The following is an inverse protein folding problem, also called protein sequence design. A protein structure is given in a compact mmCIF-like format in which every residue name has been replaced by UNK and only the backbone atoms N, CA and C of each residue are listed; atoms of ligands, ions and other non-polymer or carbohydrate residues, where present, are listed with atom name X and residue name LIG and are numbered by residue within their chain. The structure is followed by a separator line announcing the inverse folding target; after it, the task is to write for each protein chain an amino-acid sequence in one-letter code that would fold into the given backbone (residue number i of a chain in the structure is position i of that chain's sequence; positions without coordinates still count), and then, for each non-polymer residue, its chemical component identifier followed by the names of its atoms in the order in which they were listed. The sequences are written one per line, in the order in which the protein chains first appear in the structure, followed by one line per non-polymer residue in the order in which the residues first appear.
data_IF_000057334349
#
_entry.id   IF_000057334349
#
_cell.length_a   1.000
_cell.length_b   1.000
_cell.length_c   1.000
_cell.angle_alpha   90.00
_cell.angle_beta   90.00
_cell.angle_gamma   90.00
#
_symmetry.space_group_name_H-M   'P 1'
#
loop_
_entity.id
_entity.type
_entity.pdbx_description
1 polymer ?
#
# COMPACT_ATOMS: atom_id res chain seq x y z
N UNK A 1 8.67 26.78 11.18
CA UNK A 1 7.01 26.15 11.14
C UNK A 1 7.24 24.71 9.87
N UNK A 2 7.50 25.17 8.52
CA UNK A 2 7.77 24.30 7.71
C UNK A 2 8.30 23.16 7.39
N UNK A 3 9.28 23.35 8.20
CA UNK A 3 10.32 22.70 8.49
C UNK A 3 10.17 21.03 9.08
N UNK A 4 9.53 22.09 10.29
CA UNK A 4 9.27 20.66 11.67
C UNK A 4 8.16 20.07 10.77
N UNK A 5 6.83 20.68 9.68
CA UNK A 5 5.53 19.60 9.62
C UNK A 5 6.72 18.44 8.38
N UNK A 6 7.28 19.27 7.93
CA UNK A 6 8.37 18.27 6.39
C UNK A 6 9.00 17.03 7.21
N UNK A 7 9.59 17.28 8.78
CA UNK A 7 10.26 16.21 9.53
C UNK A 7 9.33 15.14 9.82
N UNK A 8 8.00 15.50 10.31
CA UNK A 8 7.14 14.97 10.64
C UNK A 8 6.35 14.07 10.11
N UNK A 9 5.97 14.94 8.75
CA UNK A 9 5.87 13.77 7.35
C UNK A 9 6.14 12.54 7.04
N UNK A 10 7.73 12.99 7.15
CA UNK A 10 8.97 12.20 6.64
C UNK A 10 8.57 11.21 7.37
N UNK A 11 9.06 11.53 9.28
CA UNK A 11 8.73 10.43 10.12
C UNK A 11 8.00 9.56 10.41
N UNK A 12 6.50 10.42 9.94
CA UNK A 12 5.38 9.34 9.92
C UNK A 12 5.40 8.44 8.37
N UNK A 13 6.12 8.08 7.70
CA UNK A 13 5.87 7.28 6.39
C UNK A 13 6.85 6.16 6.75
N UNK A 14 7.89 5.69 8.20
CA UNK A 14 8.42 4.51 8.43
C UNK A 14 6.73 3.50 8.85
N UNK A 15 6.18 4.35 10.05
CA UNK A 15 5.19 3.25 10.69
C UNK A 15 3.94 3.36 10.21
N UNK A 16 3.73 4.13 9.09
CA UNK A 16 2.87 4.06 8.22
C UNK A 16 2.95 2.58 7.14
N UNK A 17 4.16 2.94 6.66
CA UNK A 17 4.90 1.27 5.49
C UNK A 17 4.92 0.15 6.50
N UNK A 18 5.56 0.31 7.72
CA UNK A 18 4.98 -1.18 8.18
C UNK A 18 3.84 -1.75 8.32
N UNK A 19 2.88 -0.58 8.93
CA UNK A 19 1.05 -0.98 9.23
C UNK A 19 0.91 -1.22 7.48
N UNK A 20 1.11 -0.81 6.77
CA UNK A 20 0.70 -1.22 5.07
C UNK A 20 1.62 -2.82 4.62
N UNK A 21 2.58 -2.83 4.84
CA UNK A 21 3.01 -3.87 4.83
C UNK A 21 2.45 -5.49 5.91
N UNK A 22 2.37 -4.55 7.31
CA UNK A 22 1.12 -6.07 8.00
C UNK A 22 -0.05 -6.30 7.29
N UNK A 23 -1.00 -5.32 6.98
CA UNK A 23 -2.22 -5.83 6.38
C UNK A 23 -1.92 -6.23 4.83
N UNK A 24 -1.19 -5.73 3.75
CA UNK A 24 -0.80 -6.68 2.97
C UNK A 24 -0.72 -8.19 3.29
N UNK A 25 0.35 -8.56 3.67
CA UNK A 25 0.53 -9.67 4.38
C UNK A 25 -0.82 -10.31 4.75
N UNK A 26 -1.35 -9.59 5.59
CA UNK A 26 -2.75 -10.62 6.51
C UNK A 26 -4.02 -10.55 4.88
N UNK A 27 -3.57 -9.87 3.67
CA UNK A 27 -4.59 -9.61 2.62
C UNK A 27 -4.25 -10.28 1.99
N UNK A 28 -3.03 -10.64 1.70
CA UNK A 28 -2.47 -12.19 0.44
C UNK A 28 -2.80 -13.21 1.58
N UNK A 29 -2.74 -13.42 2.36
CA UNK A 29 -2.57 -14.71 3.30
C UNK A 29 -4.63 -15.04 3.32
N UNK A 30 -5.50 -14.19 3.07
CA UNK A 30 -6.92 -14.42 3.21
C UNK A 30 -7.21 -15.01 1.73
N UNK A 31 -6.19 -14.01 0.56
CA UNK A 31 -6.92 -14.36 -0.91
C UNK A 31 -6.55 -15.69 -1.02
N UNK A 32 -4.94 -16.73 -0.67
CA UNK A 32 -4.26 -17.45 -0.73
C UNK A 32 -5.42 -18.60 -0.50
N UNK A 33 -5.45 -18.36 1.20
CA UNK A 33 -6.96 -19.62 1.96
C UNK A 33 -8.19 -19.73 1.20
N UNK A 34 -9.04 -18.38 1.04
CA UNK A 34 -9.87 -18.18 0.17
C UNK A 34 -10.48 -18.09 -1.35
N UNK A 35 -9.79 -17.13 -1.91
CA UNK A 35 -9.65 -17.03 -3.35
C UNK A 35 -8.32 -16.98 -3.54
N UNK A 36 -7.73 -18.72 -3.68
CA UNK A 36 -6.92 -19.40 -4.49
C UNK A 36 -6.60 -18.80 -5.91
N UNK A 37 -7.60 -18.90 -7.10
CA UNK A 37 -7.88 -18.38 -8.18
C UNK A 37 -7.42 -17.00 -8.11
N UNK A 38 -8.11 -16.53 -7.68
CA UNK A 38 -7.44 -14.73 -7.38
C UNK A 38 -6.34 -14.73 -7.42
N UNK A 39 -5.23 -15.52 -6.09
CA UNK A 39 -4.03 -15.35 -5.76
C UNK A 39 -3.51 -15.98 -6.82
N UNK A 40 -3.79 -16.76 -7.51
CA UNK A 40 -2.89 -16.86 -8.69
C UNK A 40 -3.13 -16.11 -9.57
N UNK A 41 -3.94 -15.60 -10.27
CA UNK A 41 -4.00 -14.72 -11.29
C UNK A 41 -3.11 -13.41 -10.97
N UNK A 42 -3.21 -12.89 -9.56
CA UNK A 42 -2.49 -12.35 -9.23
C UNK A 42 -0.22 -12.32 -9.07
N UNK A 43 -0.20 -13.67 -9.58
CA UNK A 43 0.82 -14.18 -9.69
C UNK A 43 1.42 -14.77 -8.59
N UNK A 44 0.51 -15.44 -7.65
CA UNK A 44 1.32 -16.15 -6.76
C UNK A 44 2.42 -15.42 -5.92
N UNK A 45 1.90 -14.22 -5.31
CA UNK A 45 2.43 -13.08 -4.69
C UNK A 45 2.86 -13.88 -3.29
N UNK A 46 4.35 -13.84 -3.59
CA UNK A 46 5.21 -14.25 -2.07
C UNK A 46 5.28 -13.38 -1.46
N UNK A 47 6.36 -13.30 -0.33
CA UNK A 47 7.20 -12.37 0.14
C UNK A 47 8.91 -12.74 -0.34
N UNK A 48 9.06 -14.36 -0.20
CA UNK A 48 10.35 -14.82 -0.09
C UNK A 48 10.28 -15.54 -1.73
N UNK A 49 9.12 -15.94 -2.39
CA UNK A 49 8.93 -16.34 -3.79
C UNK A 49 8.14 -15.55 -4.85
N UNK A 50 8.75 -15.24 -5.97
CA UNK A 50 8.35 -14.69 -7.12
C UNK A 50 7.72 -13.12 -6.98
N UNK A 51 8.40 -12.42 -5.80
CA UNK A 51 8.53 -10.64 -5.43
C UNK A 51 8.58 -9.80 -7.05
N UNK A 52 9.02 -10.01 -8.16
CA UNK A 52 8.51 -9.31 -9.18
C UNK A 52 7.77 -8.34 -9.34
N UNK A 53 8.58 -7.01 -9.26
CA UNK A 53 7.77 -5.63 -9.99
C UNK A 53 6.61 -5.71 -10.53
N UNK A 54 6.59 -6.92 -11.59
CA UNK A 54 4.99 -7.13 -12.53
C UNK A 54 3.81 -7.77 -11.57
N UNK A 55 3.87 -8.33 -10.27
CA UNK A 55 3.37 -9.07 -9.90
C UNK A 55 2.62 -7.73 -8.59
N UNK A 56 3.56 -7.58 -8.03
CA UNK A 56 3.52 -6.62 -6.83
C UNK A 56 2.63 -5.16 -7.65
N UNK A 57 2.65 -4.91 -8.69
CA UNK A 57 1.85 -3.99 -9.45
C UNK A 57 0.55 -4.85 -9.83
N UNK A 58 0.42 -5.98 -9.85
CA UNK A 58 -0.91 -6.42 -10.40
C UNK A 58 -1.83 -6.24 -9.06
N UNK A 59 -1.44 -7.03 -7.85
CA UNK A 59 -2.16 -6.42 -6.52
C UNK A 59 -2.29 -5.00 -6.15
N UNK A 60 -0.92 -3.98 -6.58
CA UNK A 60 -1.48 -2.95 -6.49
C UNK A 60 -2.73 -2.01 -7.20
N UNK A 61 -3.00 -2.46 -8.81
CA UNK A 61 -3.84 -2.41 -9.25
C UNK A 61 -5.15 -3.34 -9.04
N UNK A 62 -5.06 -4.42 -8.53
CA UNK A 62 -6.15 -5.21 -7.82
C UNK A 62 -6.87 -4.33 -6.55
N UNK A 63 -5.78 -3.31 -5.79
CA UNK A 63 -6.60 -2.99 -4.80
C UNK A 63 -6.66 -1.60 -5.55
N UNK A 64 -6.28 -0.73 -6.30
CA UNK A 64 -6.68 0.72 -6.60
C UNK A 64 -8.29 0.70 -7.47
N UNK A 65 -8.39 -0.53 -7.81
CA UNK A 65 -9.47 -1.17 -8.79
C UNK A 65 -10.81 -1.33 -7.77
N UNK A 66 -9.84 -1.68 -6.82
CA UNK A 66 -11.29 -2.04 -6.24
C UNK A 66 -12.05 -3.97 -6.09
N UNK A 67 -11.06 -4.83 -6.43
CA UNK A 67 -11.46 -5.96 -7.06
C UNK A 67 -11.94 -6.86 -6.13
N UNK A 68 -11.00 -6.42 -5.09
CA UNK A 68 -11.73 -7.16 -3.85
C UNK A 68 -13.25 -7.30 -3.46
N UNK A 69 -13.55 -6.07 -4.05
CA UNK A 69 -15.22 -6.23 -3.46
C UNK A 69 -16.10 -7.08 -3.97
N UNK A 70 -15.48 -7.51 -5.44
CA UNK A 70 -16.40 -8.55 -6.48
C UNK A 70 -16.46 -9.93 -5.29
N UNK A 71 -15.54 -10.01 -4.50
CA UNK A 71 -15.31 -11.63 -4.25
C UNK A 71 -16.29 -11.23 -3.00
N UNK A 72 -17.20 -10.67 -2.24
CA UNK A 72 -18.58 -10.76 -1.51
C UNK A 72 -17.32 -11.41 -0.07
N UNK A 73 -16.02 -11.12 -0.16
CA UNK A 73 -15.62 -11.68 1.70
C UNK A 73 -15.42 -10.25 2.12
N UNK A 74 -15.93 -10.25 3.23
CA UNK A 74 -16.40 -9.65 4.40
C UNK A 74 -15.09 -9.05 5.24
N UNK A 75 -14.19 -9.93 5.44
CA UNK A 75 -12.92 -9.47 5.96
C UNK A 75 -11.97 -9.44 5.36
N UNK A 76 -12.01 -10.29 3.90
CA UNK A 76 -11.09 -9.48 2.98
C UNK A 76 -11.17 -8.37 2.32
N UNK A 77 -12.53 -7.79 2.20
CA UNK A 77 -12.88 -6.31 2.05
C UNK A 77 -12.68 -5.46 2.89
N UNK A 78 -12.79 -5.54 3.89
CA UNK A 78 -12.04 -4.99 5.59
C UNK A 78 -10.80 -4.44 5.41
N UNK A 79 -10.05 -5.78 5.49
CA UNK A 79 -8.41 -5.74 5.14
C UNK A 79 -7.54 -5.10 3.73
N UNK A 80 -8.34 -5.55 2.88
CA UNK A 80 -7.89 -4.89 1.48
C UNK A 80 -8.09 -3.46 1.20
N UNK A 81 -9.38 -2.87 2.01
CA UNK A 81 -10.07 -1.43 2.08
C UNK A 81 -9.09 -0.62 3.12
N UNK A 82 -8.24 -1.49 4.12
CA UNK A 82 -7.39 -0.03 4.72
C UNK A 82 -6.14 -0.75 4.01
N UNK A 83 -5.77 -1.59 3.72
CA UNK A 83 -4.84 -1.66 2.83
C UNK A 83 -4.55 -0.57 1.72
N UNK A 84 -5.83 -0.76 0.87
CA UNK A 84 -5.84 0.47 0.06
C UNK A 84 -5.94 1.71 0.56
N UNK A 85 -6.32 2.12 1.38
CA UNK A 85 -6.11 3.57 2.36
C UNK A 85 -4.79 4.10 2.43
N UNK A 86 -4.21 3.13 3.25
CA UNK A 86 -2.61 3.06 3.40
C UNK A 86 -1.85 3.42 2.08
N UNK A 87 -2.20 2.74 1.23
CA UNK A 87 -1.15 2.89 0.04
C UNK A 87 -1.81 4.51 -0.69
N UNK A 88 -2.30 4.63 -0.80
CA UNK A 88 -3.21 6.09 -1.59
C UNK A 88 -2.45 6.93 -0.53
N UNK A 89 -2.35 7.11 0.99
CA UNK A 89 -2.19 8.24 2.17
C UNK A 89 -0.82 8.28 1.80
N UNK A 90 0.17 6.76 2.13
CA UNK A 90 2.02 6.92 1.75
C UNK A 90 1.90 7.26 0.59
N UNK A 91 1.34 7.26 -0.75
CA UNK A 91 1.86 7.86 -1.68
C UNK A 91 1.74 9.20 -1.66
N UNK A 92 0.85 10.02 -1.15
CA UNK A 92 0.30 11.04 -1.13
C UNK A 92 1.21 11.43 0.11
N UNK A 93 1.56 11.08 0.84
CA UNK A 93 2.39 11.70 2.36
C UNK A 93 3.66 11.91 1.41
N UNK A 94 4.64 10.43 0.95
CA UNK A 94 5.65 10.40 -0.20
C UNK A 94 5.67 11.65 -0.84
N UNK A 95 4.87 11.95 -1.45
CA UNK A 95 4.80 13.04 -2.54
C UNK A 95 5.41 14.40 -1.63
N UNK A 96 4.48 14.68 -0.95
CA UNK A 96 4.09 15.73 0.32
C UNK A 96 6.04 16.09 0.56
N UNK A 97 6.69 14.62 1.15
CA UNK A 97 7.77 14.87 2.11
C UNK A 97 8.84 14.93 0.60
N UNK A 98 8.73 14.84 -0.61
CA UNK A 98 9.42 14.73 -1.61
C UNK A 98 9.35 16.46 -1.98
N UNK A 99 8.54 16.90 -2.53
CA UNK A 99 7.74 18.16 -2.97
C UNK A 99 8.78 19.84 -1.49
N UNK A 100 8.23 19.03 -0.93
CA UNK A 100 8.18 20.72 0.25
C UNK A 100 9.27 20.76 0.86
N UNK A 101 10.90 19.71 0.75
CA UNK A 101 12.56 20.65 0.73
C UNK A 101 12.74 21.33 -0.87
N UNK A 102 11.89 21.32 -1.76
CA UNK A 102 12.27 22.04 -2.80
C UNK A 102 11.11 23.48 -2.90
N UNK A 103 10.29 23.23 -2.35
CA UNK A 103 9.34 25.04 -1.85
C UNK A 103 10.91 25.71 -0.81
N UNK A 104 10.96 24.59 0.55
CA UNK A 104 11.64 25.47 1.15
C UNK A 104 12.58 25.78 0.93
N UNK A 105 13.67 25.09 -0.12
CA UNK A 105 15.02 25.48 -0.76
C UNK A 105 14.82 26.50 -1.84
N UNK A 106 13.49 27.30 -2.42
CA UNK A 106 13.45 28.09 -3.31
C UNK A 106 13.03 29.36 -2.49
N UNK A 107 12.75 29.28 -1.17
CA UNK A 107 11.94 30.65 -0.52
C UNK A 107 12.60 30.72 0.94
N UNK A 108 13.93 30.17 0.70
CA UNK A 108 14.86 30.47 2.05
C UNK A 108 16.05 31.30 1.68
#
# INVERSE_FOLDING_TARGET
MMKIIWVATALSLFPLTIWYYALFKKTLSHLEKRHPEIWRSLGEIGFVKNNNIINSNKFIMFLLRKEYKALDDSNLNKDATLCRVLLISGFILATIAFVTPIIIGKYS
#
